data_IF_826108291855
#
_entry.id   IF_826108291855
#
_cell.length_a   1.000
_cell.length_b   1.000
_cell.length_c   1.000
_cell.angle_alpha   90.00
_cell.angle_beta   90.00
_cell.angle_gamma   90.00
#
_symmetry.space_group_name_H-M   'P 1'
#
loop_
_entity.id
_entity.type
_entity.pdbx_description
1 polymer ?
#
# COMPACT_ATOMS: atom_id res chain seq x y z
N UNK A 1 0.04 -3.32 10.53
CA UNK A 1 0.91 -2.39 9.40
C UNK A 1 1.36 -1.22 9.94
N UNK A 2 2.31 -0.89 9.69
CA UNK A 2 2.81 1.15 10.36
C UNK A 2 3.84 1.33 8.94
N UNK A 3 3.46 2.50 8.24
CA UNK A 3 4.00 3.11 7.11
C UNK A 3 5.34 3.73 8.44
N UNK A 4 6.64 4.37 7.88
CA UNK A 4 7.47 5.49 8.19
C UNK A 4 7.88 5.94 6.39
N UNK A 5 7.08 6.88 6.13
CA UNK A 5 7.01 7.42 4.61
C UNK A 5 8.61 8.34 4.54
N UNK A 6 8.82 9.36 5.24
CA UNK A 6 10.10 9.89 5.43
C UNK A 6 11.49 9.13 6.02
N UNK A 7 11.65 7.86 5.87
CA UNK A 7 12.53 6.93 6.13
C UNK A 7 13.46 7.02 5.07
N UNK A 8 14.85 6.92 5.42
CA UNK A 8 15.88 6.88 4.59
C UNK A 8 15.64 7.61 2.68
N UNK A 9 16.34 8.99 3.42
CA UNK A 9 15.70 9.97 2.38
C UNK A 9 14.35 10.19 1.93
N UNK A 10 13.33 9.69 2.28
CA UNK A 10 12.15 9.98 2.24
C UNK A 10 11.77 8.87 1.37
N UNK A 11 12.76 7.84 0.75
CA UNK A 11 12.50 6.02 0.18
C UNK A 11 10.94 5.91 1.00
N UNK A 12 11.26 5.62 2.15
CA UNK A 12 9.79 5.49 3.15
C UNK A 12 10.24 3.51 3.35
N UNK A 13 9.23 3.78 4.10
CA UNK A 13 8.79 2.00 4.76
C UNK A 13 8.08 1.65 5.24
N UNK A 14 7.31 0.07 5.19
CA UNK A 14 6.64 -0.15 5.60
C UNK A 14 6.78 -1.40 6.60
N UNK A 15 6.69 -1.48 7.94
CA UNK A 15 6.78 -2.35 8.96
C UNK A 15 5.28 -3.31 9.14
N UNK A 16 5.49 -4.44 9.38
CA UNK A 16 4.50 -5.69 8.92
C UNK A 16 4.73 -6.01 10.90
N UNK A 17 3.61 -5.64 11.62
CA UNK A 17 3.90 -6.62 12.72
C UNK A 17 3.03 -8.14 12.56
N UNK A 18 3.16 -8.92 13.73
CA UNK A 18 2.15 -9.87 14.01
C UNK A 18 2.12 -9.95 15.13
N UNK A 19 1.02 -9.86 16.02
CA UNK A 19 0.31 -9.94 17.27
C UNK A 19 -0.03 -11.75 17.74
N UNK A 20 0.71 -11.78 18.96
CA UNK A 20 0.81 -13.09 19.50
C UNK A 20 -0.64 -13.65 20.25
N UNK A 21 -0.98 -12.16 20.89
CA UNK A 21 -2.25 -12.11 22.00
C UNK A 21 -1.45 -11.30 22.93
N UNK A 22 0.36 -11.09 23.08
CA UNK A 22 0.61 -10.15 24.42
C UNK A 22 1.66 -9.11 23.62
N UNK A 23 2.38 -9.52 22.41
CA UNK A 23 3.33 -8.85 22.15
C UNK A 23 2.82 -8.51 20.70
N UNK A 24 3.53 -7.31 20.02
CA UNK A 24 4.07 -7.11 18.62
C UNK A 24 4.90 -7.47 18.01
N UNK A 25 5.82 -8.72 17.66
CA UNK A 25 6.81 -8.97 17.12
C UNK A 25 7.00 -8.50 15.51
N UNK A 26 8.11 -7.83 15.04
CA UNK A 26 8.07 -7.94 13.24
C UNK A 26 8.45 -8.90 12.54
N UNK A 27 7.41 -9.05 12.09
CA UNK A 27 7.59 -10.15 10.64
C UNK A 27 8.61 -10.03 9.41
N UNK A 28 7.96 -8.63 8.92
CA UNK A 28 9.05 -8.11 7.85
C UNK A 28 8.98 -6.89 7.45
N UNK A 29 9.48 -6.40 6.05
CA UNK A 29 8.94 -4.99 6.17
C UNK A 29 9.53 -4.26 4.86
N UNK A 30 8.76 -3.51 4.00
CA UNK A 30 8.79 -3.26 2.85
C UNK A 30 9.08 -1.73 2.12
N UNK A 31 10.14 -2.18 1.71
CA UNK A 31 11.15 -0.43 1.15
C UNK A 31 10.39 0.17 0.11
N UNK A 32 10.35 1.02 0.30
CA UNK A 32 9.61 2.17 -0.95
C UNK A 32 11.08 1.59 -2.45
N UNK A 33 10.76 1.99 -3.52
CA UNK A 33 11.41 1.85 -4.91
C UNK A 33 12.90 2.75 -4.90
N UNK A 34 12.49 3.91 -4.54
CA UNK A 34 13.48 4.89 -4.80
C UNK A 34 13.54 6.42 -3.95
N UNK A 35 14.10 7.16 -3.56
CA UNK A 35 14.17 8.27 -2.68
C UNK A 35 13.26 9.56 -3.19
N UNK A 36 12.21 9.91 -2.00
CA UNK A 36 11.13 10.92 -2.32
C UNK A 36 10.03 10.23 -2.72
N UNK A 37 10.41 8.91 -2.98
CA UNK A 37 8.96 7.91 -2.57
C UNK A 37 7.95 8.24 -1.68
N UNK A 38 8.44 8.20 -0.53
CA UNK A 38 7.26 7.78 1.03
C UNK A 38 6.49 6.90 0.86
N UNK A 39 7.24 5.69 0.42
CA UNK A 39 6.42 4.17 0.33
C UNK A 39 5.89 4.25 2.02
N UNK A 40 4.74 4.00 2.13
CA UNK A 40 4.13 3.90 3.84
C UNK A 40 3.18 5.04 3.99
N UNK A 41 2.89 6.09 2.95
CA UNK A 41 2.45 7.24 3.45
C UNK A 41 0.49 6.80 3.57
N UNK A 42 0.19 5.79 2.94
CA UNK A 42 -1.22 4.93 2.73
C UNK A 42 -0.54 3.88 3.24
N UNK A 43 -1.65 2.82 3.90
CA UNK A 43 -1.08 1.39 4.39
C UNK A 43 -2.68 0.56 4.46
N UNK A 44 -3.13 -0.18 3.80
CA UNK A 44 -3.89 -0.74 4.49
C UNK A 44 -3.95 -2.55 4.12
N UNK A 45 -4.40 -3.28 5.07
CA UNK A 45 -3.97 -4.81 5.16
C UNK A 45 -5.18 -5.36 5.16
N UNK A 46 -5.70 -6.63 4.66
CA UNK A 46 -6.53 -7.49 4.99
C UNK A 46 -6.70 -8.18 6.22
N UNK A 47 -7.95 -8.41 6.56
CA UNK A 47 -8.46 -8.95 8.13
C UNK A 47 -7.71 -10.20 8.57
N UNK A 48 -6.94 -10.89 7.49
CA UNK A 48 -6.19 -12.19 7.66
C UNK A 48 -4.53 -11.92 7.60
N UNK A 49 -4.83 -10.61 7.00
CA UNK A 49 -2.94 -10.35 6.97
C UNK A 49 -2.34 -10.48 5.87
N UNK A 50 -2.58 -11.34 4.99
CA UNK A 50 -2.11 -11.60 3.67
C UNK A 50 -2.27 -11.00 2.83
N UNK A 51 -2.98 -10.11 2.54
CA UNK A 51 -3.35 -9.40 1.61
C UNK A 51 -2.33 -7.80 2.02
N UNK A 52 -1.32 -6.78 1.60
CA UNK A 52 -0.90 -5.53 2.14
C UNK A 52 -0.92 -4.74 1.09
N UNK A 53 -1.86 -3.74 0.52
CA UNK A 53 -1.74 -2.72 0.17
C UNK A 53 -1.20 -1.19 0.68
N UNK A 54 0.30 -0.64 -0.06
CA UNK A 54 1.15 0.64 0.21
C UNK A 54 0.72 1.63 -1.03
N UNK A 55 0.76 2.51 0.18
CA UNK A 55 0.63 3.65 -1.07
C UNK A 55 2.08 5.05 -0.76
N UNK A 56 2.12 5.83 -1.46
CA UNK A 56 3.03 6.95 -1.95
C UNK A 56 2.43 8.03 -1.93
N UNK A 57 3.58 9.07 -1.04
CA UNK A 57 3.38 10.82 -1.41
C UNK A 57 3.95 11.51 -2.66
N UNK A 58 3.84 11.37 -3.26
CA UNK A 58 4.76 11.97 -4.41
C UNK A 58 3.95 12.22 -5.78
N UNK A 59 5.05 12.91 -6.77
CA UNK A 59 4.30 13.74 -7.90
C UNK A 59 4.40 12.48 -8.71
N UNK A 60 4.62 11.33 -8.65
CA UNK A 60 4.71 9.74 -8.96
C UNK A 60 4.27 9.06 -8.50
N UNK A 61 3.17 8.97 -7.36
CA UNK A 61 2.90 8.07 -6.02
C UNK A 61 2.59 6.66 -7.36
N UNK A 62 2.49 5.25 -6.68
CA UNK A 62 2.14 4.37 -7.21
C UNK A 62 1.45 3.99 -5.83
N UNK A 63 0.56 2.80 -6.28
CA UNK A 63 -0.01 2.01 -5.41
C UNK A 63 0.89 0.39 -5.12
N UNK A 64 1.00 -0.34 -4.45
CA UNK A 64 1.68 -1.55 -4.51
C UNK A 64 1.05 -2.49 -3.97
N UNK A 65 0.49 -3.71 -4.12
CA UNK A 65 -0.33 -4.36 -3.96
C UNK A 65 0.44 -5.69 -3.44
N UNK A 66 0.56 -6.28 -2.21
CA UNK A 66 1.35 -7.41 -2.28
C UNK A 66 0.30 -8.52 -1.45
N UNK A 67 1.24 -9.97 -1.71
CA UNK A 67 0.15 -11.07 -1.01
C UNK A 67 1.25 -11.72 -0.46
N UNK A 68 1.68 -12.38 0.90
CA UNK A 68 2.15 -13.43 1.72
C UNK A 68 2.42 -14.76 0.99
N UNK A 69 3.35 -14.76 0.84
CA UNK A 69 3.65 -16.43 0.56
C UNK A 69 4.22 -17.08 1.74
N UNK A 70 4.14 -18.00 2.33
CA UNK A 70 4.71 -18.62 3.27
C UNK A 70 5.23 -19.66 3.23
N UNK A 71 5.65 -20.18 1.98
CA UNK A 71 6.55 -21.13 1.83
C UNK A 71 7.48 -20.50 1.52
N UNK A 72 7.48 -19.16 1.29
CA UNK A 72 9.11 -18.26 1.41
C UNK A 72 9.25 -17.13 2.33
N UNK A 73 8.21 -17.39 3.24
CA UNK A 73 8.34 -16.13 4.40
C UNK A 73 8.13 -14.41 3.91
N UNK A 74 7.90 -13.84 3.01
CA UNK A 74 7.80 -13.22 1.99
C UNK A 74 6.85 -12.62 1.12
N UNK A 75 6.43 -11.04 1.21
CA UNK A 75 5.75 -10.12 0.66
C UNK A 75 6.39 -10.22 -1.13
N UNK A 76 5.28 -10.47 -1.94
CA UNK A 76 5.85 -10.82 -3.20
C UNK A 76 4.20 -9.77 -3.74
N UNK A 77 4.98 -8.98 -4.84
CA UNK A 77 4.12 -8.38 -5.56
C UNK A 77 2.78 -8.81 -6.04
N UNK A 78 1.57 -8.88 -5.95
CA UNK A 78 0.86 -9.56 -6.74
C UNK A 78 0.18 -8.76 -7.86
N UNK A 79 0.47 -7.48 -8.16
CA UNK A 79 -0.23 -6.78 -9.20
C UNK A 79 1.04 -5.63 -9.82
N UNK A 80 1.08 -5.38 -11.25
CA UNK A 80 2.10 -4.33 -11.34
C UNK A 80 1.53 -3.24 -10.91
N UNK A 81 2.53 -2.20 -11.18
CA UNK A 81 1.99 -0.86 -9.89
C UNK A 81 0.75 -0.01 -10.35
N UNK A 82 -0.12 0.19 -9.58
CA UNK A 82 -0.85 1.06 -9.93
C UNK A 82 -0.81 2.57 -10.06
N UNK A 83 -1.44 3.36 -10.83
CA UNK A 83 -1.04 4.63 -10.71
C UNK A 83 -2.07 5.32 -9.84
N UNK A 84 -1.00 5.90 -8.58
CA UNK A 84 -1.52 6.64 -7.39
C UNK A 84 -1.98 8.38 -7.68
N UNK A 85 -1.64 8.97 -8.81
CA UNK A 85 -1.51 10.60 -9.46
C UNK A 85 -1.04 11.23 -8.24
N UNK A 86 -1.48 12.06 -7.80
CA UNK A 86 -1.34 13.01 -6.76
C UNK A 86 -1.34 12.90 -5.60
N UNK A 87 -1.14 12.58 -4.50
CA UNK A 87 -1.62 12.06 -3.07
C UNK A 87 -2.33 10.84 -3.30
N UNK A 88 -1.99 9.47 -2.41
CA UNK A 88 -3.34 8.00 -2.47
C UNK A 88 -3.08 8.28 -1.54
N UNK A 89 -4.84 8.24 -1.12
CA UNK A 89 -5.68 7.53 0.17
C UNK A 89 -5.45 5.94 -0.45
N UNK A 90 -5.58 5.15 0.26
CA UNK A 90 -5.81 3.33 0.09
C UNK A 90 -6.07 2.90 1.15
N UNK A 91 -7.72 2.13 0.58
CA UNK A 91 -7.94 1.08 1.56
C UNK A 91 -8.73 0.25 1.02
N UNK A 92 -8.74 -1.13 1.99
CA UNK A 92 -8.81 -2.62 0.90
C UNK A 92 -9.81 -3.25 2.11
N UNK A 93 -10.67 -4.24 0.93
CA UNK A 93 -11.77 -5.44 2.02
C UNK A 93 -10.62 -6.39 2.84
N UNK A 94 -11.58 -6.55 3.71
CA UNK A 94 -11.47 -8.07 4.56
C UNK A 94 -10.31 -9.08 4.16
N UNK A 95 -11.36 -9.42 3.00
CA UNK A 95 -10.89 -10.43 2.38
C UNK A 95 -9.77 -10.27 1.36
N UNK A 96 -9.37 -9.10 1.09
CA UNK A 96 -8.44 -8.70 0.43
C UNK A 96 -8.57 -8.81 -0.95
N UNK A 97 -9.69 -8.94 -1.52
CA UNK A 97 -10.16 -8.94 -3.03
C UNK A 97 -10.42 -7.39 -3.93
N UNK A 98 -10.76 -6.21 -3.50
CA UNK A 98 -11.15 -4.88 -3.18
C UNK A 98 -10.26 -3.93 -2.77
N UNK A 99 -9.44 -3.26 -3.80
CA UNK A 99 -8.93 -2.18 -3.39
C UNK A 99 -9.62 -0.98 -3.79
N UNK A 100 -10.11 -0.07 -2.99
CA UNK A 100 -9.83 1.29 -3.16
C UNK A 100 -8.96 2.85 -3.29
N UNK A 101 -9.16 3.29 -4.43
CA UNK A 101 -7.94 4.39 -4.12
C UNK A 101 -8.65 5.48 -4.64
N UNK A 102 -8.05 6.60 -3.55
CA UNK A 102 -8.39 8.28 -3.48
C UNK A 102 -7.29 8.97 -4.38
N UNK A 103 -7.96 9.52 -4.93
CA UNK A 103 -6.87 10.72 -5.80
C UNK A 103 -7.03 11.80 -5.52
N UNK A 104 -7.19 12.59 -4.30
CA UNK A 104 -7.90 14.31 -4.06
C UNK A 104 -7.60 15.03 -5.01
N UNK A 105 -6.42 15.03 -5.48
CA UNK A 105 -6.20 16.38 -6.33
C UNK A 105 -6.47 16.19 -7.51
N UNK A 106 -6.91 14.97 -8.20
CA UNK A 106 -7.19 14.58 -9.87
C UNK A 106 -7.88 15.37 -10.27
N UNK A 107 -7.29 15.87 -11.30
CA UNK A 107 -7.36 17.24 -12.44
C UNK A 107 -8.40 16.37 -13.78
N UNK A 108 -8.83 14.79 -13.44
CA UNK A 108 -9.29 14.54 -15.21
C UNK A 108 -10.78 15.18 -15.28
N UNK A 109 -11.38 15.84 -14.01
CA UNK A 109 -12.26 16.63 -15.22
C UNK A 109 -12.32 18.12 -15.77
N UNK A 110 -12.37 18.55 -13.88
CA UNK A 110 -11.68 20.32 -13.55
C UNK A 110 -10.71 19.72 -12.21
N UNK A 111 -10.10 21.44 -11.95
CA UNK A 111 -8.66 21.17 -11.22
C UNK A 111 -9.66 20.90 -9.81
N UNK A 112 -8.39 19.88 -9.52
CA UNK A 112 -8.98 19.18 -8.00
C UNK A 112 -10.03 18.67 -7.75
N UNK A 113 -10.66 18.01 -8.45
CA UNK A 113 -12.43 17.30 -8.87
C UNK A 113 -11.81 16.26 -7.99
N UNK A 114 -11.22 15.66 -7.42
CA UNK A 114 -10.79 14.01 -7.59
C UNK A 114 -11.01 13.22 -8.17
N UNK A 115 -10.62 12.28 -7.35
CA UNK A 115 -11.26 10.45 -7.89
C UNK A 115 -10.84 9.44 -7.11
N UNK A 116 -12.04 8.66 -7.21
CA UNK A 116 -11.66 7.48 -6.60
C UNK A 116 -11.80 5.93 -7.52
N UNK A 117 -10.40 4.95 -7.56
CA UNK A 117 -10.86 4.25 -8.78
C UNK A 117 -10.79 2.70 -7.31
N UNK A 118 -11.67 1.88 -8.25
CA UNK A 118 -11.62 0.85 -7.43
C UNK A 118 -11.51 -0.95 -8.59
N UNK A 119 -9.78 -0.85 -7.69
CA UNK A 119 -9.60 -2.66 -8.42
C UNK A 119 -9.88 -3.12 -7.76
N UNK A 120 -10.78 -4.99 -8.37
CA UNK A 120 -11.33 -6.34 -7.46
C UNK A 120 -10.81 -6.89 -8.63
N UNK A 121 -9.99 -7.93 -7.85
CA UNK A 121 -9.63 -9.01 -8.78
C UNK A 121 -10.51 -10.26 -8.01
N UNK A 122 -10.29 -11.51 -8.97
CA UNK A 122 -11.39 -13.06 -8.38
C UNK A 122 -9.82 -13.88 -8.24
N UNK A 123 -9.77 -14.68 -7.35
CA UNK A 123 -9.10 -15.56 -7.01
C UNK A 123 -8.92 -16.78 -8.20
N UNK A 124 -8.67 -17.30 -8.98
CA UNK A 124 -8.55 -18.56 -9.60
C UNK A 124 -8.56 -19.50 -8.98
#
# INVERSE_FOLDING_TARGET
AIGAPKESNKKGRVYIYDWDGKEYTLRSSIWGLEDNNEAGWSVSISGNGLVLSVGTWSDKSDVRVFEWHDSTSSWVLRLPRLNGGDWTHIDSTDDGNTLVVGLPNSDEKVQDSGKVTIYKWTKE
#
